data_IF_912485707970
#
_entry.id   IF_912485707970
#
_cell.length_a   1.000
_cell.length_b   1.000
_cell.length_c   1.000
_cell.angle_alpha   90.00
_cell.angle_beta   90.00
_cell.angle_gamma   90.00
#
_symmetry.space_group_name_H-M   'P 1'
#
loop_
_entity.id
_entity.type
_entity.pdbx_description
1 polymer ?
#
# COMPACT_ATOMS: atom_id res chain seq x y z
N UNK A 1 23.07 -74.97 0.34
CA UNK A 1 22.14 -75.16 1.57
C UNK A 1 21.27 -73.73 1.27
N UNK A 2 20.49 -73.83 1.66
CA UNK A 2 18.89 -73.15 2.01
C UNK A 2 19.07 -72.02 0.67
N UNK A 3 17.79 -72.00 -0.09
CA UNK A 3 16.99 -71.72 -1.16
C UNK A 3 16.15 -70.96 0.19
N UNK A 4 15.34 -69.82 -0.91
CA UNK A 4 14.88 -68.57 -0.15
C UNK A 4 14.11 -67.46 -1.20
N UNK A 5 13.12 -68.31 -2.05
CA UNK A 5 12.18 -67.86 -3.22
C UNK A 5 11.28 -67.47 -2.54
N UNK A 6 10.79 -66.05 -2.78
CA UNK A 6 9.17 -65.78 -3.23
C UNK A 6 9.58 -64.06 -3.13
N UNK A 7 9.29 -63.63 -4.61
CA UNK A 7 7.68 -63.87 -4.72
C UNK A 7 6.90 -63.51 -4.13
N UNK A 8 5.92 -62.12 -5.19
CA UNK A 8 4.66 -61.34 -4.62
C UNK A 8 5.34 -59.89 -4.91
N UNK A 9 4.74 -58.89 -4.96
CA UNK A 9 3.84 -58.73 -6.06
C UNK A 9 3.56 -57.14 -6.30
N UNK A 10 3.93 -57.36 -7.62
CA UNK A 10 3.54 -55.37 -7.87
C UNK A 10 1.58 -55.33 -7.96
N UNK A 11 1.72 -54.85 -6.51
CA UNK A 11 0.44 -54.10 -6.26
C UNK A 11 -0.15 -52.75 -6.86
N UNK A 12 0.04 -52.53 -7.94
CA UNK A 12 -0.71 -51.35 -8.49
C UNK A 12 -1.88 -51.18 -7.52
N UNK A 13 -1.88 -50.63 -6.62
CA UNK A 13 -3.00 -50.26 -5.48
C UNK A 13 -3.96 -48.61 -6.55
N UNK A 14 -5.04 -49.71 -7.46
CA UNK A 14 -6.09 -48.48 -7.65
C UNK A 14 -6.88 -48.57 -6.94
N UNK A 15 -6.65 -47.19 -6.25
CA UNK A 15 -8.06 -46.61 -4.82
C UNK A 15 -7.92 -45.02 -5.37
N UNK A 16 -9.26 -44.99 -5.52
CA UNK A 16 -10.30 -44.35 -5.38
C UNK A 16 -10.05 -42.45 -6.36
N UNK A 17 -10.72 -42.24 -7.09
CA UNK A 17 -11.30 -40.98 -7.03
C UNK A 17 -11.82 -40.58 -5.66
N UNK A 18 -11.31 -39.67 -5.39
CA UNK A 18 -12.20 -38.60 -3.89
C UNK A 18 -11.23 -36.93 -4.44
N UNK A 19 -10.86 -36.64 -5.44
CA UNK A 19 -11.05 -35.17 -5.69
C UNK A 19 -12.40 -34.65 -5.35
N UNK A 20 -12.57 -34.79 -4.31
CA UNK A 20 -13.41 -33.13 -3.40
C UNK A 20 -13.61 -32.76 -2.02
N UNK A 21 -11.89 -32.40 -1.67
CA UNK A 21 -11.99 -31.81 -0.43
C UNK A 21 -12.73 -30.60 -0.69
N UNK A 22 -13.60 -30.23 0.17
CA UNK A 22 -14.52 -28.52 0.32
C UNK A 22 -13.71 -27.26 0.45
N UNK A 23 -11.94 -27.71 0.21
CA UNK A 23 -11.51 -26.50 -0.03
C UNK A 23 -10.18 -26.97 -0.81
N UNK A 24 -10.00 -27.65 -1.14
CA UNK A 24 -8.71 -27.91 -2.48
C UNK A 24 -7.31 -28.49 -2.34
N UNK A 25 -7.54 -28.05 -1.18
CA UNK A 25 -6.13 -28.23 -0.11
C UNK A 25 -5.74 -29.87 -0.21
N UNK A 26 -4.68 -30.49 -0.92
CA UNK A 26 -4.00 -31.44 -1.27
C UNK A 26 -3.12 -31.75 0.64
N UNK A 27 -3.43 -33.03 1.35
CA UNK A 27 -2.27 -33.63 2.57
C UNK A 27 -1.01 -33.00 2.34
N UNK A 28 -0.87 -32.54 1.14
CA UNK A 28 1.20 -31.99 1.07
C UNK A 28 1.26 -30.70 0.65
N UNK A 29 -0.09 -30.04 0.61
CA UNK A 29 0.22 -28.30 -0.18
C UNK A 29 0.79 -27.51 1.26
N UNK A 30 1.66 -27.40 1.44
CA UNK A 30 2.24 -26.31 2.91
C UNK A 30 1.75 -25.10 2.33
N UNK A 31 1.07 -24.59 3.07
CA UNK A 31 0.73 -23.00 2.65
C UNK A 31 1.16 -21.92 2.23
N UNK A 32 1.52 -21.24 1.45
CA UNK A 32 2.26 -19.97 1.42
C UNK A 32 2.37 -19.47 2.33
N UNK A 33 2.02 -19.00 2.87
CA UNK A 33 1.91 -18.08 4.48
C UNK A 33 2.75 -18.84 5.37
N UNK A 34 3.12 -20.23 5.62
CA UNK A 34 4.10 -21.08 6.21
C UNK A 34 5.26 -21.62 5.80
N UNK A 35 5.67 -21.01 4.11
CA UNK A 35 6.84 -21.07 3.68
C UNK A 35 7.87 -19.96 4.46
N UNK A 36 8.20 -20.50 5.34
CA UNK A 36 9.65 -19.68 6.24
C UNK A 36 10.15 -19.07 4.77
N UNK A 37 10.27 -18.08 4.88
CA UNK A 37 11.31 -17.08 3.41
C UNK A 37 12.28 -17.80 4.02
N UNK A 38 13.19 -18.62 3.05
CA UNK A 38 15.09 -19.11 2.80
C UNK A 38 15.43 -18.01 3.90
N UNK A 39 15.57 -17.13 5.00
CA UNK A 39 17.04 -16.43 5.28
C UNK A 39 17.77 -16.85 5.19
N UNK A 40 18.78 -16.76 4.15
CA UNK A 40 20.02 -16.70 4.05
C UNK A 40 20.88 -16.29 5.00
N UNK A 41 22.51 -16.69 4.63
CA UNK A 41 23.10 -15.36 5.79
C UNK A 41 23.26 -14.67 5.27
N UNK A 42 23.19 -13.48 6.38
CA UNK A 42 22.55 -11.78 5.70
C UNK A 42 23.76 -10.81 5.66
N UNK A 43 24.83 -11.88 5.98
CA UNK A 43 26.28 -11.29 7.00
C UNK A 43 27.09 -11.18 5.94
N UNK A 44 26.96 -12.07 4.80
CA UNK A 44 27.79 -12.19 3.81
C UNK A 44 27.62 -11.72 2.62
N UNK A 45 28.29 -10.89 1.95
CA UNK A 45 28.05 -9.90 0.10
C UNK A 45 27.41 -11.44 -0.81
N UNK A 46 27.45 -12.60 -0.54
CA UNK A 46 27.06 -13.94 -1.18
C UNK A 46 25.79 -13.86 -1.13
N UNK A 47 25.30 -13.63 0.11
CA UNK A 47 23.25 -13.38 0.15
C UNK A 47 22.58 -12.44 -0.79
N UNK A 48 23.29 -11.07 -0.83
CA UNK A 48 22.64 -10.22 -1.97
C UNK A 48 22.57 -10.65 -3.31
N UNK A 49 23.91 -11.18 -3.64
CA UNK A 49 23.91 -12.10 -4.82
C UNK A 49 23.04 -13.40 -5.12
N UNK A 50 22.46 -13.60 -4.26
CA UNK A 50 21.30 -14.85 -4.41
C UNK A 50 20.37 -14.47 -4.39
N UNK A 51 19.81 -13.31 -3.74
CA UNK A 51 18.30 -12.92 -3.70
C UNK A 51 18.31 -12.36 -4.71
N UNK A 52 19.67 -11.53 -5.96
CA UNK A 52 19.48 -10.75 -6.85
C UNK A 52 19.47 -11.99 -8.30
N UNK A 53 19.61 -12.92 -7.61
CA UNK A 53 19.30 -14.30 -8.71
C UNK A 53 17.78 -15.44 -8.49
N UNK A 54 16.94 -15.09 -6.99
CA UNK A 54 16.35 -15.41 -7.38
C UNK A 54 15.05 -14.56 -8.05
N UNK A 55 13.95 -15.39 -8.63
CA UNK A 55 12.41 -14.80 -9.61
C UNK A 55 12.94 -13.79 -9.20
N UNK A 56 12.03 -13.38 -7.58
CA UNK A 56 11.37 -12.34 -7.38
C UNK A 56 12.70 -10.81 -7.19
N UNK A 57 13.86 -11.06 -7.81
CA UNK A 57 14.90 -10.23 -7.72
C UNK A 57 15.08 -9.77 -9.47
N UNK A 58 15.16 -10.68 -9.74
CA UNK A 58 14.98 -10.46 -11.61
C UNK A 58 14.23 -10.31 -12.03
N UNK A 59 12.72 -10.25 -11.62
CA UNK A 59 11.73 -9.64 -11.76
C UNK A 59 11.81 -8.11 -11.64
N UNK A 60 11.97 -7.69 -10.21
CA UNK A 60 12.71 -6.65 -9.77
C UNK A 60 13.47 -5.91 -10.70
N UNK A 61 14.91 -6.04 -10.64
CA UNK A 61 15.77 -5.85 -11.30
C UNK A 61 15.51 -5.86 -13.27
N UNK A 62 14.73 -6.47 -13.53
CA UNK A 62 13.81 -6.34 -15.01
C UNK A 62 12.80 -4.96 -14.89
N UNK A 63 12.34 -4.82 -14.00
CA UNK A 63 11.26 -3.75 -13.73
C UNK A 63 12.12 -2.29 -14.16
N UNK A 64 13.28 -2.11 -12.53
CA UNK A 64 13.82 -1.14 -13.19
C UNK A 64 14.88 -0.80 -14.23
N UNK A 65 14.78 -1.48 -15.09
CA UNK A 65 15.48 -1.99 -16.58
C UNK A 65 14.90 -1.04 -17.05
N UNK A 66 13.61 -1.78 -17.12
CA UNK A 66 12.30 -0.98 -17.90
C UNK A 66 12.03 0.30 -17.34
N UNK A 67 12.01 0.76 -16.04
CA UNK A 67 11.77 2.21 -15.92
C UNK A 67 12.66 2.81 -15.76
N UNK A 68 13.89 2.64 -16.50
CA UNK A 68 15.23 3.26 -16.29
C UNK A 68 15.07 3.52 -17.97
N UNK A 69 14.53 2.99 -18.89
CA UNK A 69 14.70 2.98 -20.33
C UNK A 69 13.66 3.49 -20.70
N UNK A 70 12.65 3.73 -20.02
CA UNK A 70 11.66 4.56 -19.95
C UNK A 70 11.61 6.22 -20.03
N UNK A 71 12.35 5.95 -19.10
CA UNK A 71 13.14 7.61 -18.59
C UNK A 71 14.22 7.77 -19.35
N UNK A 72 14.89 7.56 -20.07
CA UNK A 72 15.77 7.22 -21.08
C UNK A 72 14.66 7.66 -22.36
N UNK A 73 13.78 7.43 -22.98
CA UNK A 73 12.96 7.03 -24.32
C UNK A 73 12.27 7.95 -24.33
N UNK A 74 11.38 8.24 -22.66
CA UNK A 74 10.14 9.53 -23.14
C UNK A 74 10.24 10.30 -22.17
N UNK A 75 12.01 10.23 -21.25
CA UNK A 75 12.10 11.62 -20.63
C UNK A 75 11.39 11.35 -19.22
N UNK A 76 10.85 10.57 -18.74
CA UNK A 76 10.30 10.52 -17.48
C UNK A 76 8.70 8.91 -17.16
N UNK A 77 8.54 8.79 -16.56
CA UNK A 77 7.50 7.80 -16.54
C UNK A 77 6.02 8.07 -17.21
N UNK A 78 5.64 7.32 -17.90
CA UNK A 78 4.71 7.83 -18.74
C UNK A 78 3.26 7.83 -17.77
N UNK A 79 3.25 7.17 -16.97
CA UNK A 79 1.97 6.81 -15.73
C UNK A 79 1.77 8.47 -15.31
N UNK A 80 3.33 8.91 -15.38
CA UNK A 80 3.16 10.30 -14.30
C UNK A 80 3.33 11.10 -15.14
N UNK A 81 3.07 11.48 -16.52
CA UNK A 81 2.47 12.28 -17.49
C UNK A 81 1.35 12.68 -17.48
N UNK A 82 0.88 13.82 -17.52
CA UNK A 82 -0.54 14.15 -17.65
C UNK A 82 -1.44 13.53 -19.05
N UNK A 83 -2.37 13.30 -18.67
CA UNK A 83 -2.94 12.64 -20.19
C UNK A 83 -3.23 13.50 -21.43
N UNK A 84 -3.33 15.02 -20.98
CA UNK A 84 -3.68 16.12 -22.17
C UNK A 84 -2.31 16.23 -23.12
N UNK A 85 -0.69 15.49 -22.18
CA UNK A 85 0.45 15.34 -23.02
C UNK A 85 0.56 14.18 -23.61
N UNK A 86 -0.23 13.28 -23.05
CA UNK A 86 0.07 12.06 -23.98
C UNK A 86 -1.48 12.36 -25.28
N UNK A 87 -2.17 12.87 -25.28
CA UNK A 87 -3.37 12.36 -25.66
C UNK A 87 -4.06 14.48 -25.83
N UNK A 88 -3.54 14.66 -27.43
CA UNK A 88 -4.33 15.78 -27.78
C UNK A 88 -4.78 15.88 -28.95
N UNK A 89 -6.00 15.76 -29.04
CA UNK A 89 -7.00 15.70 -30.20
C UNK A 89 -6.36 17.16 -31.30
N UNK A 90 -5.73 16.53 -32.13
CA UNK A 90 -5.75 17.87 -33.32
C UNK A 90 -6.53 18.74 -33.32
N UNK A 91 -7.29 19.51 -32.54
CA UNK A 91 -8.40 20.53 -33.08
C UNK A 91 -7.24 21.46 -33.29
N UNK A 92 -7.38 22.23 -34.82
CA UNK A 92 -6.22 22.93 -35.38
C UNK A 92 -5.59 24.24 -34.50
N UNK A 93 -4.59 24.52 -34.06
CA UNK A 93 -4.35 25.48 -33.38
C UNK A 93 -4.86 26.24 -32.54
N UNK A 94 -4.87 26.13 -31.32
CA UNK A 94 -5.15 26.98 -30.19
C UNK A 94 -4.08 27.34 -29.94
N UNK A 95 -4.03 28.80 -29.95
CA UNK A 95 -3.44 29.39 -29.06
C UNK A 95 -2.80 29.11 -27.67
N UNK A 96 -2.40 28.09 -27.29
CA UNK A 96 -1.68 28.38 -26.08
C UNK A 96 -0.90 30.03 -25.45
N UNK A 97 -1.26 30.48 -24.72
CA UNK A 97 -0.30 31.50 -24.63
C UNK A 97 0.61 30.86 -23.69
N UNK A 98 1.82 30.78 -23.69
CA UNK A 98 2.84 30.30 -23.03
C UNK A 98 3.06 31.54 -22.31
N UNK A 99 3.29 31.60 -20.83
CA UNK A 99 3.77 32.39 -20.13
C UNK A 99 5.20 32.15 -20.86
N UNK A 100 5.19 33.91 -20.71
CA UNK A 100 6.83 34.14 -21.50
C UNK A 100 7.68 33.80 -20.29
N UNK A 101 8.44 32.76 -20.77
CA UNK A 101 9.95 32.43 -19.84
C UNK A 101 11.05 33.39 -19.94
N UNK A 102 11.07 34.03 -19.29
CA UNK A 102 12.39 34.99 -19.65
C UNK A 102 13.33 34.50 -21.18
N UNK A 103 13.54 35.07 -22.07
CA UNK A 103 13.74 34.99 -23.07
C UNK A 103 15.72 34.42 -22.90
N UNK A 104 15.89 33.17 -23.48
CA UNK A 104 17.16 32.53 -23.11
C UNK A 104 18.46 33.69 -22.53
N UNK A 105 18.55 34.82 -23.08
CA UNK A 105 19.59 35.76 -23.57
C UNK A 105 19.00 36.44 -21.94
N UNK A 106 17.86 36.55 -21.58
CA UNK A 106 18.32 37.41 -19.92
C UNK A 106 18.28 36.49 -18.56
N UNK A 107 18.27 35.07 -19.12
CA UNK A 107 18.38 34.10 -18.02
C UNK A 107 19.80 34.08 -18.21
N UNK A 108 20.70 34.17 -19.42
CA UNK A 108 21.98 33.91 -19.29
C UNK A 108 22.79 35.44 -18.59
N UNK A 109 22.29 35.94 -19.18
CA UNK A 109 22.89 37.50 -18.25
C UNK A 109 22.80 37.44 -16.13
N UNK A 110 21.21 37.18 -15.93
CA UNK A 110 21.67 36.84 -14.77
C UNK A 110 22.13 36.16 -14.49
N UNK A 111 22.44 34.59 -14.64
CA UNK A 111 23.76 33.16 -14.36
C UNK A 111 24.78 34.15 -14.58
N UNK A 112 25.42 35.29 -15.26
CA UNK A 112 26.64 35.52 -15.42
C UNK A 112 26.60 36.82 -14.08
N UNK A 113 25.87 37.04 -13.18
CA UNK A 113 25.65 37.98 -12.36
C UNK A 113 26.08 37.11 -10.90
N UNK A 114 25.39 35.74 -11.36
CA UNK A 114 25.57 35.20 -10.03
C UNK A 114 27.17 34.55 -9.85
N UNK A 115 27.34 34.52 -8.36
CA UNK A 115 28.98 33.93 -8.61
C UNK A 115 28.76 32.64 -8.76
N UNK A 116 30.28 31.99 -9.18
CA UNK A 116 30.07 30.32 -9.01
C UNK A 116 29.61 29.78 -7.82
N UNK A 117 29.25 28.61 -8.46
CA UNK A 117 29.20 27.68 -7.21
C UNK A 117 30.38 27.43 -6.03
N UNK A 118 31.57 27.30 -6.99
CA UNK A 118 32.97 26.85 -6.27
C UNK A 118 32.87 28.06 -5.64
N UNK A 119 32.97 29.66 -5.84
CA UNK A 119 33.04 31.06 -5.29
C UNK A 119 32.03 30.78 -4.08
N UNK A 120 30.80 30.80 -4.19
CA UNK A 120 29.86 30.49 -3.06
C UNK A 120 30.40 30.38 -1.75
N UNK A 121 31.04 28.72 -2.52
CA UNK A 121 31.15 27.44 -1.52
C UNK A 121 32.99 27.81 -0.82
N UNK A 122 33.42 28.41 -1.23
CA UNK A 122 34.55 29.15 -0.71
C UNK A 122 34.35 30.99 0.07
N UNK A 123 33.51 31.27 0.36
CA UNK A 123 32.91 31.91 0.77
C UNK A 123 32.72 31.66 2.37
N UNK A 124 33.23 32.41 3.40
CA UNK A 124 33.10 31.99 5.03
C UNK A 124 31.61 32.00 5.58
N UNK A 125 30.75 30.92 5.42
CA UNK A 125 29.59 30.81 5.73
C UNK A 125 29.22 30.78 7.20
N UNK A 126 31.02 30.93 7.66
CA UNK A 126 30.08 30.90 9.36
C UNK A 126 30.07 32.16 9.70
N UNK A 127 29.06 32.91 11.04
CA UNK A 127 28.87 33.85 11.27
C UNK A 127 29.80 34.02 12.36
N UNK A 128 30.94 33.32 12.85
CA UNK A 128 31.75 33.34 13.74
C UNK A 128 33.10 34.61 12.87
N UNK A 129 33.13 35.85 13.81
CA UNK A 129 33.72 36.36 13.16
C UNK A 129 35.41 35.96 13.15
N UNK A 130 35.87 36.16 11.80
CA UNK A 130 37.20 36.19 12.20
C UNK A 130 38.07 36.64 13.55
N UNK A 131 39.34 36.17 13.78
CA UNK A 131 39.93 36.67 14.72
C UNK A 131 40.90 37.66 14.39
N UNK A 132 40.51 39.20 14.24
CA UNK A 132 41.24 40.10 13.93
C UNK A 132 42.56 40.29 14.20
N UNK A 133 43.56 40.35 13.98
CA UNK A 133 44.74 40.65 14.58
C UNK A 133 45.15 40.32 15.88
N UNK A 134 45.80 38.85 15.85
CA UNK A 134 47.11 38.65 17.20
C UNK A 134 48.03 39.42 17.28
N UNK A 135 48.52 40.78 17.31
CA UNK A 135 49.20 41.82 17.84
C UNK A 135 48.66 42.36 19.14
N UNK A 136 49.84 41.14 19.65
CA UNK A 136 50.88 41.43 21.00
C UNK A 136 49.86 42.12 22.19
N UNK A 137 49.98 41.14 23.73
CA UNK A 137 49.50 41.77 24.66
C UNK A 137 49.69 40.50 25.59
N UNK A 138 50.73 39.99 26.57
CA UNK A 138 50.90 39.27 27.13
C UNK A 138 49.88 39.54 28.59
N UNK A 139 48.57 40.02 28.11
CA UNK A 139 47.54 40.14 29.37
C UNK A 139 46.58 39.73 29.62
N UNK A 140 45.52 38.94 29.05
CA UNK A 140 44.19 38.48 28.64
C UNK A 140 43.61 36.59 28.28
N UNK A 141 44.70 35.89 28.89
CA UNK A 141 44.12 34.59 29.07
C UNK A 141 43.31 34.30 30.04
N UNK A 142 42.29 35.42 30.29
CA UNK A 142 41.44 35.04 31.43
C UNK A 142 39.62 34.95 30.98
N UNK A 143 39.36 35.35 29.88
CA UNK A 143 37.65 35.80 29.63
C UNK A 143 37.51 35.21 28.38
N UNK A 144 38.10 34.46 27.41
CA UNK A 144 37.22 33.56 26.49
C UNK A 144 36.58 31.80 26.11
N UNK A 145 36.77 31.60 27.29
CA UNK A 145 36.26 30.09 27.79
C UNK A 145 35.21 30.20 28.27
N UNK A 146 34.18 31.02 27.89
CA UNK A 146 32.93 31.26 28.65
C UNK A 146 31.97 31.25 27.36
N UNK A 147 31.45 30.25 27.17
CA UNK A 147 29.73 29.30 26.46
C UNK A 147 29.58 30.12 25.21
N UNK A 148 30.02 29.24 24.36
CA UNK A 148 29.20 28.99 23.09
C UNK A 148 28.38 27.79 23.60
N UNK A 149 27.46 27.96 24.55
CA UNK A 149 26.42 26.98 24.69
C UNK A 149 25.50 26.56 23.06
N UNK A 150 25.98 26.30 22.08
CA UNK A 150 25.02 25.94 21.30
C UNK A 150 24.15 25.30 21.81
N UNK A 151 23.00 26.43 21.36
CA UNK A 151 21.33 26.29 21.66
C UNK A 151 20.73 25.00 20.83
N UNK A 152 20.50 24.12 21.71
CA UNK A 152 20.06 22.84 20.57
C UNK A 152 18.57 23.14 19.73
N UNK A 153 18.87 23.09 18.44
CA UNK A 153 17.61 23.52 17.74
C UNK A 153 16.48 22.87 17.48
N UNK A 154 15.43 23.98 18.23
CA UNK A 154 14.05 23.42 18.54
C UNK A 154 13.02 22.17 18.06
N UNK A 155 13.53 21.61 16.66
CA UNK A 155 13.35 20.65 15.99
C UNK A 155 13.54 19.06 17.10
N UNK A 156 14.66 19.21 17.54
CA UNK A 156 15.12 18.32 18.09
C UNK A 156 14.52 18.00 19.39
N UNK A 157 13.70 18.70 20.47
CA UNK A 157 13.41 18.79 21.24
C UNK A 157 11.52 17.86 21.58
N UNK A 158 11.28 17.67 20.01
CA UNK A 158 10.20 17.00 19.17
C UNK A 158 10.44 15.48 19.76
N UNK A 159 9.50 15.16 20.15
CA UNK A 159 9.83 13.39 20.10
C UNK A 159 9.15 13.09 18.68
N UNK A 160 10.22 11.61 18.19
CA UNK A 160 9.94 11.34 16.57
C UNK A 160 8.40 10.85 16.76
N UNK A 161 8.24 10.23 17.39
CA UNK A 161 6.94 9.28 17.51
C UNK A 161 6.24 9.90 18.63
N UNK A 162 4.57 9.40 18.25
CA UNK A 162 3.50 9.49 19.02
C UNK A 162 3.18 8.71 19.91
N UNK A 163 3.81 7.69 19.42
CA UNK A 163 2.75 5.99 19.86
C UNK A 163 3.74 6.27 21.38
N UNK A 164 3.04 5.56 21.94
CA UNK A 164 3.58 5.54 24.10
C UNK A 164 5.14 4.52 23.80
N UNK A 165 5.70 4.77 24.89
CA UNK A 165 7.05 3.87 24.57
C UNK A 165 6.56 2.18 24.83
N UNK A 166 5.62 1.82 25.50
CA UNK A 166 5.39 0.60 25.68
C UNK A 166 3.81 0.65 25.59
N UNK A 167 3.99 -0.71 24.51
CA UNK A 167 2.45 -0.83 24.50
C UNK A 167 1.71 -2.06 25.72
N UNK A 168 0.74 -1.54 25.93
CA UNK A 168 0.23 -2.10 27.65
C UNK A 168 -1.02 -3.34 27.01
N UNK A 169 -0.40 -4.20 27.19
CA UNK A 169 -1.17 -5.51 26.84
C UNK A 169 -2.71 -5.89 27.66
N UNK A 170 -3.71 -5.71 27.22
CA UNK A 170 -4.90 -5.93 27.99
C UNK A 170 -4.56 -7.08 29.24
N UNK A 171 -5.35 -7.16 30.47
CA UNK A 171 -5.48 -8.04 31.12
C UNK A 171 -5.21 -9.38 30.85
N UNK A 172 -6.55 -9.68 30.01
CA UNK A 172 -7.39 -10.77 29.17
C UNK A 172 -6.54 -11.83 28.41
N UNK A 173 -4.96 -10.90 27.82
CA UNK A 173 -3.94 -11.50 27.33
C UNK A 173 -3.07 -12.46 28.31
N UNK A 174 -3.55 -11.87 29.49
CA UNK A 174 -2.52 -13.15 30.57
C UNK A 174 -2.46 -14.96 30.10
N UNK A 175 -1.73 -15.09 30.96
CA UNK A 175 -1.88 -16.81 30.23
C UNK A 175 -2.60 -17.00 31.01
N UNK A 176 -3.01 -16.16 32.55
CA UNK A 176 -4.35 -16.80 33.61
C UNK A 176 -5.18 -15.67 33.58
N UNK A 177 -5.77 -15.13 32.63
CA UNK A 177 -6.83 -14.19 32.83
C UNK A 177 -7.68 -14.31 33.73
N UNK A 178 -8.35 -13.19 34.57
CA UNK A 178 -9.96 -13.68 35.28
C UNK A 178 -10.95 -14.25 33.74
N UNK A 179 -11.79 -14.39 34.12
CA UNK A 179 -12.92 -14.42 33.39
C UNK A 179 -13.66 -13.12 32.70
N UNK A 180 -13.92 -12.37 33.32
CA UNK A 180 -14.07 -11.10 32.65
C UNK A 180 -13.35 -10.57 32.02
N UNK A 181 -12.05 -10.45 32.58
CA UNK A 181 -10.96 -10.03 31.07
C UNK A 181 -10.69 -10.44 29.85
N UNK A 182 -11.36 -12.06 29.99
CA UNK A 182 -10.93 -12.74 28.78
C UNK A 182 -12.06 -12.20 27.86
N UNK A 183 -13.14 -12.34 28.35
CA UNK A 183 -14.56 -12.27 27.48
C UNK A 183 -14.52 -11.07 27.48
N UNK A 184 -13.72 -9.79 27.89
CA UNK A 184 -14.15 -8.46 27.51
C UNK A 184 -13.09 -7.86 26.29
N UNK A 185 -11.63 -8.73 26.04
CA UNK A 185 -10.83 -9.11 25.16
C UNK A 185 -11.47 -9.73 23.58
N UNK A 186 -11.95 -11.00 24.13
CA UNK A 186 -12.79 -11.41 22.93
C UNK A 186 -13.71 -10.57 22.24
N UNK A 187 -14.71 -9.85 23.28
CA UNK A 187 -15.83 -8.87 22.68
C UNK A 187 -15.04 -8.10 22.01
N UNK A 188 -13.97 -7.14 22.24
CA UNK A 188 -13.57 -5.92 21.99
C UNK A 188 -13.37 -6.46 20.47
N UNK A 189 -11.99 -7.65 20.38
CA UNK A 189 -11.74 -8.53 19.14
C UNK A 189 -12.69 -8.24 18.31
N UNK A 190 -13.81 -8.83 18.22
CA UNK A 190 -15.04 -8.96 17.73
C UNK A 190 -15.53 -7.70 17.13
N UNK A 191 -15.92 -6.80 17.98
CA UNK A 191 -16.19 -5.62 17.57
C UNK A 191 -15.65 -5.02 16.58
N UNK A 192 -13.76 -5.09 16.06
CA UNK A 192 -12.86 -4.66 15.75
C UNK A 192 -12.96 -5.11 14.40
N UNK A 193 -13.13 -6.93 14.25
CA UNK A 193 -13.45 -7.02 12.98
C UNK A 193 -14.58 -6.78 12.23
N UNK A 194 -15.96 -6.68 12.51
CA UNK A 194 -17.02 -6.05 12.67
C UNK A 194 -16.86 -4.84 11.75
N UNK A 195 -16.28 -3.65 12.56
CA UNK A 195 -15.76 -2.40 11.87
C UNK A 195 -14.90 -2.55 10.59
N UNK A 196 -13.99 -3.74 10.77
CA UNK A 196 -13.23 -3.78 9.52
C UNK A 196 -13.90 -4.26 8.35
N UNK A 197 -15.05 -5.35 8.74
CA UNK A 197 -15.99 -5.76 7.45
C UNK A 197 -16.66 -4.41 6.93
N UNK A 198 -17.53 -3.65 7.75
CA UNK A 198 -18.37 -2.93 7.79
C UNK A 198 -17.73 -1.69 7.01
N UNK A 199 -16.17 -1.62 6.94
CA UNK A 199 -15.29 -0.78 6.12
C UNK A 199 -15.13 -0.95 4.76
N UNK A 200 -14.79 -2.34 5.25
CA UNK A 200 -14.28 -3.24 3.56
C UNK A 200 -15.73 -3.34 2.34
N UNK A 201 -16.34 -3.74 2.94
CA UNK A 201 -18.32 -3.40 2.22
C UNK A 201 -18.32 -2.31 2.22
N UNK A 202 -18.41 -1.21 2.76
CA UNK A 202 -18.36 0.26 2.17
C UNK A 202 -17.56 0.42 0.97
N UNK A 203 -16.24 0.20 1.17
CA UNK A 203 -15.61 0.42 0.25
C UNK A 203 -15.56 -0.53 -1.21
N UNK A 204 -16.05 -1.34 -1.13
CA UNK A 204 -16.85 -2.40 -2.10
C UNK A 204 -17.53 -1.75 -2.73
N UNK A 205 -18.26 -1.63 -2.06
CA UNK A 205 -19.71 -0.86 -2.45
C UNK A 205 -19.53 0.54 -3.49
N UNK A 206 -17.73 1.63 -2.92
CA UNK A 206 -17.54 2.56 -3.77
C UNK A 206 -16.71 2.04 -4.62
N UNK A 207 -16.16 0.92 -4.78
CA UNK A 207 -15.33 0.99 -5.67
C UNK A 207 -16.45 0.01 -6.64
N UNK A 208 -17.40 -1.14 -6.36
CA UNK A 208 -18.38 -1.53 -7.29
C UNK A 208 -18.74 -0.51 -8.30
N UNK A 209 -18.30 -1.04 -9.72
CA UNK A 209 -18.68 -0.48 -11.04
C UNK A 209 -19.85 -0.68 -11.41
N UNK A 210 -21.01 -0.14 -11.94
CA UNK A 210 -22.43 -1.23 -12.03
C UNK A 210 -21.72 -2.17 -13.38
N UNK A 211 -22.67 -3.57 -13.20
CA UNK A 211 -21.83 -4.30 -14.86
C UNK A 211 -22.79 -3.32 -15.44
N UNK A 212 -22.36 -3.34 -16.87
CA UNK A 212 -22.71 -3.28 -17.85
C UNK A 212 -24.14 -2.97 -18.52
N UNK A 213 -25.31 -4.08 -18.14
CA UNK A 213 -26.53 -4.50 -18.12
C UNK A 213 -27.20 -3.46 -16.86
N UNK A 214 -26.48 -3.01 -15.76
CA UNK A 214 -27.14 -1.99 -15.01
C UNK A 214 -26.61 -0.67 -15.16
N UNK A 215 -25.84 -0.49 -15.76
CA UNK A 215 -25.13 1.08 -16.08
C UNK A 215 -26.29 1.51 -17.21
N UNK A 216 -26.05 3.01 -16.54
CA UNK A 216 -27.63 3.98 -16.92
C UNK A 216 -28.40 3.48 -18.28
N UNK A 217 -28.84 2.82 -18.47
CA UNK A 217 -29.72 2.14 -20.32
C UNK A 217 -30.45 3.19 -20.80
N UNK A 218 -30.49 3.84 -22.00
CA UNK A 218 -31.26 4.82 -21.82
C UNK A 218 -33.18 4.62 -21.59
N UNK A 219 -33.81 3.07 -21.97
CA UNK A 219 -34.24 2.72 -20.61
C UNK A 219 -35.32 2.83 -19.54
N UNK A 220 -33.77 3.04 -18.62
CA UNK A 220 -33.44 3.20 -17.44
C UNK A 220 -33.71 4.75 -16.94
N UNK A 221 -33.16 5.47 -17.42
CA UNK A 221 -33.48 7.02 -17.50
C UNK A 221 -34.32 7.34 -18.36
N UNK A 222 -34.89 6.68 -19.05
CA UNK A 222 -36.63 7.12 -19.32
C UNK A 222 -37.80 6.43 -18.82
N UNK A 223 -37.21 5.56 -17.90
CA UNK A 223 -38.38 5.16 -16.69
C UNK A 223 -37.64 6.61 -15.30
N UNK A 224 -36.82 6.77 -15.29
CA UNK A 224 -36.38 7.60 -13.63
C UNK A 224 -37.15 8.89 -14.64
N UNK A 225 -37.40 9.59 -15.73
CA UNK A 225 -37.75 10.20 -16.28
C UNK A 225 -39.70 10.43 -16.06
N UNK A 226 -40.32 9.33 -16.43
CA UNK A 226 -41.58 8.95 -16.65
C UNK A 226 -42.07 9.02 -14.83
N UNK A 227 -41.21 8.74 -14.22
CA UNK A 227 -41.58 8.05 -12.81
C UNK A 227 -42.06 9.71 -11.82
N UNK A 228 -42.95 9.00 -11.50
CA UNK A 228 -43.86 10.88 -10.58
C UNK A 228 -44.51 11.59 -11.94
N UNK A 229 -44.42 10.68 -13.39
CA UNK A 229 -45.22 11.89 -14.53
C UNK A 229 -46.72 10.62 -14.30
N UNK A 230 -46.55 9.41 -14.40
CA UNK A 230 -48.19 8.86 -14.09
C UNK A 230 -48.18 8.72 -13.02
N UNK A 231 -49.26 9.01 -12.58
CA UNK A 231 -49.62 8.78 -10.86
C UNK A 231 -49.83 6.95 -11.48
N UNK A 232 -49.45 5.93 -10.24
CA UNK A 232 -49.38 4.78 -10.40
C UNK A 232 -50.88 4.23 -9.98
N UNK A 233 -51.21 3.91 -10.78
CA UNK A 233 -52.48 3.12 -11.23
C UNK A 233 -51.71 1.71 -10.82
N UNK A 234 -51.98 1.34 -9.58
CA UNK A 234 -52.03 0.04 -9.13
C UNK A 234 -53.27 -1.29 -9.83
N UNK A 235 -52.65 -1.88 -11.00
CA UNK A 235 -53.28 -2.84 -11.30
C UNK A 235 -53.27 -3.76 -10.24
N UNK A 236 -54.30 -3.51 -9.13
CA UNK A 236 -54.70 -5.34 -8.62
C UNK A 236 -55.13 -6.34 -9.65
N UNK A 237 -54.50 -7.39 -10.30
CA UNK A 237 -54.92 -8.66 -10.13
C UNK A 237 -53.58 -9.61 -10.68
N UNK A 238 -53.59 -10.68 -9.61
CA UNK A 238 -53.80 -12.30 -9.43
C UNK A 238 -53.62 -12.81 -8.26
N UNK A 239 -54.49 -12.83 -7.87
CA UNK A 239 -54.50 -13.71 -6.82
C UNK A 239 -54.35 -15.01 -7.01
N UNK A 240 -53.60 -15.62 -6.24
CA UNK A 240 -53.48 -17.34 -6.08
C UNK A 240 -53.20 -18.06 -4.97
N UNK A 241 -54.34 -18.08 -3.88
CA UNK A 241 -54.14 -18.65 -2.67
C UNK A 241 -54.75 -19.92 -3.19
N UNK A 242 -53.82 -20.78 -2.63
CA UNK A 242 -54.50 -21.99 -2.32
C UNK A 242 -54.57 -22.43 -0.52
N UNK A 243 -55.53 -22.11 0.03
CA UNK A 243 -56.28 -23.47 1.01
C UNK A 243 -55.36 -23.56 2.24
N UNK A 244 -55.61 -23.23 3.19
CA UNK A 244 -55.00 -23.53 4.81
C UNK A 244 -56.51 -25.00 4.74
N UNK A 245 -56.17 -25.99 4.60
CA UNK A 245 -56.41 -27.51 4.93
C UNK A 245 -55.93 -27.85 6.29
N UNK A 246 -57.13 -27.30 7.23
CA UNK A 246 -57.06 -28.08 8.84
C UNK A 246 -58.05 -29.24 8.38
N UNK A 247 -57.44 -30.60 8.42
CA UNK A 247 -58.35 -31.78 8.73
C UNK A 247 -57.47 -32.37 9.97
N UNK A 248 -57.96 -32.47 11.05
CA UNK A 248 -58.06 -33.42 12.33
C UNK A 248 -56.94 -34.66 12.34
N UNK A 249 -56.87 -34.53 13.09
CA UNK A 249 -56.42 -35.71 13.93
C UNK A 249 -57.22 -36.21 14.67
N UNK A 250 -57.85 -37.49 15.11
CA UNK A 250 -58.20 -38.21 16.37
C UNK A 250 -57.59 -39.48 16.62
N UNK A 251 -57.13 -39.29 17.83
CA UNK A 251 -56.32 -40.13 18.61
C UNK A 251 -55.88 -41.87 18.37
N UNK A 252 -54.81 -41.92 19.13
CA UNK A 252 -54.59 -43.12 19.68
C UNK A 252 -53.49 -42.55 20.59
#
# INVERSE_FOLDING_TARGET
MAAGSSGGSDELCSKSEADSGFLGLRPTSVDPALRRRRRGPRNKKRGWRRLAQEPLGLEVDQFLEDVRLQERTSGGLISEAPDEKLFFVDTGAKEKEWNKTRTKGQKRSLLLKKPLRVDVLLENTSRIPAPKDVSLGPGLLALTCLGLLLQRPPHLHVKPSQAPAVEVTPAGASYNPSFEDHQTLLWEAHEVELQRQKEAEKLERQLALPTAEQAATQESTFKEMCQGLLEESDEEDKDGEPGRAQDRGPEA
#
